data_IF_539156853150
#
_entry.id   IF_539156853150
#
_cell.length_a   1.000
_cell.length_b   1.000
_cell.length_c   1.000
_cell.angle_alpha   90.00
_cell.angle_beta   90.00
_cell.angle_gamma   90.00
#
_symmetry.space_group_name_H-M   'P 1'
#
loop_
_entity.id
_entity.type
_entity.pdbx_description
1 polymer ?
#
# COMPACT_ATOMS: atom_id res chain seq x y z
N UNK A 1 -14.56 4.18 14.95
CA UNK A 1 -13.78 2.51 14.42
C UNK A 1 -12.42 2.18 14.56
N UNK A 2 -11.56 1.30 14.46
CA UNK A 2 -10.59 0.99 15.02
C UNK A 2 -9.67 -0.08 13.88
N UNK A 3 -8.58 0.53 13.43
CA UNK A 3 -7.77 0.01 12.54
C UNK A 3 -6.75 -0.90 13.26
N UNK A 4 -6.57 -2.24 12.64
CA UNK A 4 -5.22 -2.89 13.41
C UNK A 4 -5.07 -3.53 12.17
N UNK A 5 -3.32 -2.43 12.61
CA UNK A 5 -2.35 -2.82 11.31
C UNK A 5 -1.04 -3.71 11.46
N UNK A 6 -0.31 -4.15 10.96
CA UNK A 6 1.15 -4.85 11.34
C UNK A 6 2.07 -3.77 10.85
N UNK A 7 3.20 -3.83 11.37
CA UNK A 7 4.50 -2.94 11.20
C UNK A 7 4.56 -2.42 9.71
N UNK A 8 4.74 -0.77 10.22
CA UNK A 8 4.92 0.22 9.29
C UNK A 8 5.61 -0.08 8.43
N UNK A 9 6.86 -0.19 8.71
CA UNK A 9 8.03 -0.87 8.15
C UNK A 9 8.09 -1.65 6.76
N UNK A 10 7.49 -2.56 6.94
CA UNK A 10 7.12 -3.65 6.43
C UNK A 10 5.84 -4.26 5.44
N UNK A 11 4.41 -3.81 6.04
CA UNK A 11 3.27 -4.65 5.83
C UNK A 11 2.91 -3.40 4.32
N UNK A 12 2.92 -3.58 3.38
CA UNK A 12 2.12 -2.83 2.13
C UNK A 12 0.68 -3.24 2.13
N UNK A 13 0.11 -4.10 3.12
CA UNK A 13 -1.26 -4.29 3.18
C UNK A 13 -1.85 -3.77 4.32
N UNK A 14 -1.45 -3.37 5.51
CA UNK A 14 -1.60 -2.23 6.18
C UNK A 14 -1.13 -0.88 5.83
N UNK A 15 -0.49 -0.47 5.48
CA UNK A 15 0.21 0.78 4.40
C UNK A 15 -1.83 0.95 3.61
N UNK A 16 -2.27 0.53 2.33
CA UNK A 16 -3.38 0.35 1.99
C UNK A 16 -4.58 0.85 3.00
N UNK A 17 -5.12 -0.29 3.87
CA UNK A 17 -5.79 0.08 4.97
C UNK A 17 -5.77 1.46 5.45
N UNK A 18 -4.64 1.58 6.13
CA UNK A 18 -4.32 2.71 6.87
C UNK A 18 -4.94 4.54 5.97
N UNK A 19 -4.25 4.13 4.63
CA UNK A 19 -4.43 5.46 4.02
C UNK A 19 -6.33 5.10 3.46
N UNK A 20 -6.63 4.42 3.31
CA UNK A 20 -8.24 4.25 3.09
C UNK A 20 -8.77 4.91 3.95
N UNK A 21 -8.71 4.40 5.41
CA UNK A 21 -9.04 4.92 6.79
C UNK A 21 -8.43 6.40 6.45
N UNK A 22 -7.46 7.11 6.26
CA UNK A 22 -7.55 8.36 6.45
C UNK A 22 -8.12 9.35 5.08
N UNK A 23 -8.11 8.56 4.35
CA UNK A 23 -9.04 9.20 2.53
C UNK A 23 -10.29 8.97 3.63
N UNK A 24 -11.12 8.25 3.98
CA UNK A 24 -12.54 8.13 4.48
C UNK A 24 -12.58 9.68 5.42
N UNK A 25 -11.51 9.96 5.78
CA UNK A 25 -12.11 11.23 6.73
C UNK A 25 -12.23 10.80 8.17
N UNK A 26 -12.88 9.75 8.41
CA UNK A 26 -13.63 9.49 9.17
C UNK A 26 -12.33 8.97 10.98
N UNK A 27 -13.55 9.48 11.55
CA UNK A 27 -12.00 8.83 13.27
C UNK A 27 -12.03 7.51 13.57
N UNK A 28 -10.49 7.24 13.82
CA UNK A 28 -10.44 5.75 13.96
C UNK A 28 -9.39 5.75 15.00
N UNK A 29 -9.40 4.78 16.21
CA UNK A 29 -8.14 4.37 16.62
C UNK A 29 -7.09 3.20 15.67
N UNK A 30 -6.31 3.41 16.05
CA UNK A 30 -5.01 2.48 16.01
C UNK A 30 -4.42 1.58 16.60
N UNK A 31 -4.03 0.27 16.45
CA UNK A 31 -3.06 -0.77 16.83
C UNK A 31 -2.50 -1.43 15.81
N UNK A 32 -1.24 -0.85 16.33
CA UNK A 32 -0.08 -1.83 15.87
C UNK A 32 0.13 -3.14 16.20
N UNK A 33 0.87 -4.44 15.51
CA UNK A 33 0.85 -5.29 16.04
C UNK A 33 2.18 -6.13 15.07
N UNK A 34 3.36 -6.64 16.13
CA UNK A 34 4.22 -7.07 15.20
C UNK A 34 3.41 -8.04 14.13
N UNK A 35 4.70 -8.60 13.05
CA UNK A 35 4.36 -9.19 12.56
C UNK A 35 5.58 -10.10 12.60
N UNK A 36 5.31 -11.76 12.41
CA UNK A 36 6.06 -12.64 13.01
C UNK A 36 6.77 -12.74 14.16
N UNK A 37 7.30 -13.66 14.85
CA UNK A 37 7.89 -13.83 16.07
C UNK A 37 6.89 -14.74 16.90
N UNK A 38 7.27 -14.72 18.13
CA UNK A 38 6.40 -15.16 19.22
C UNK A 38 5.69 -14.44 20.12
N UNK A 39 5.88 -12.80 19.82
CA UNK A 39 4.89 -11.81 20.15
C UNK A 39 3.60 -12.34 19.41
N UNK A 40 3.76 -12.09 17.90
CA UNK A 40 2.67 -11.98 16.75
C UNK A 40 2.05 -13.61 17.27
N UNK A 41 3.00 -14.49 17.52
CA UNK A 41 1.72 -15.49 17.55
C UNK A 41 0.83 -16.15 18.63
N UNK A 42 1.61 -15.47 19.64
CA UNK A 42 0.23 -14.93 21.12
C UNK A 42 -0.54 -14.26 21.00
N UNK A 43 -0.33 -13.17 20.16
CA UNK A 43 -1.46 -12.44 19.78
C UNK A 43 -2.51 -13.14 18.81
N UNK A 44 -2.12 -13.96 17.87
CA UNK A 44 -2.96 -14.18 17.38
C UNK A 44 -3.54 -15.27 17.80
N UNK A 45 -3.52 -15.85 19.03
CA UNK A 45 -4.07 -17.18 19.84
C UNK A 45 -5.32 -16.51 20.90
N UNK A 46 -5.02 -15.57 20.97
CA UNK A 46 -5.33 -14.49 22.73
C UNK A 46 -5.89 -13.40 22.08
N UNK A 47 -5.98 -13.01 21.16
CA UNK A 47 -6.49 -11.38 20.65
C UNK A 47 -7.83 -12.10 20.08
N UNK A 48 -9.01 -11.80 20.20
CA UNK A 48 -9.88 -11.86 19.74
C UNK A 48 -10.80 -11.21 17.94
N UNK A 49 -9.88 -9.99 18.13
CA UNK A 49 -9.98 -9.54 17.15
C UNK A 49 -9.13 -9.30 16.11
N UNK A 50 -8.57 -10.49 16.04
CA UNK A 50 -7.38 -10.92 14.84
C UNK A 50 -7.82 -12.17 14.14
N UNK A 51 -8.86 -12.75 15.20
CA UNK A 51 -9.51 -13.97 14.78
C UNK A 51 -9.88 -13.34 13.57
N UNK A 52 -11.05 -12.82 13.01
CA UNK A 52 -12.11 -13.24 12.02
C UNK A 52 -11.11 -12.97 10.56
N UNK A 53 -9.70 -11.96 10.76
CA UNK A 53 -9.01 -12.59 9.36
C UNK A 53 -8.18 -13.52 9.65
N UNK A 54 -8.31 -14.38 10.02
CA UNK A 54 -6.64 -15.42 10.65
C UNK A 54 -5.39 -15.12 10.63
N UNK A 55 -5.78 -14.37 11.76
CA UNK A 55 -3.94 -13.32 11.59
C UNK A 55 -3.60 -12.81 10.75
N UNK A 56 -4.34 -12.28 9.65
CA UNK A 56 -3.87 -11.51 8.53
C UNK A 56 -4.57 -9.93 8.76
N UNK A 57 -3.43 -8.81 8.52
CA UNK A 57 -3.84 -7.27 8.87
C UNK A 57 -3.83 -6.50 7.11
N UNK A 58 -4.34 -5.53 6.72
CA UNK A 58 -5.50 -4.88 8.08
C UNK A 58 -6.97 -5.18 8.42
N UNK A 59 -6.83 -4.91 9.69
CA UNK A 59 -8.37 -5.22 10.18
C UNK A 59 -9.19 -3.90 10.70
N UNK A 60 -10.45 -3.72 10.07
CA UNK A 60 -11.29 -2.56 10.86
C UNK A 60 -12.47 -3.27 11.30
N UNK A 61 -12.30 -2.72 12.78
CA UNK A 61 -13.62 -2.98 13.07
C UNK A 61 -14.55 -1.61 13.14
N UNK A 62 -15.75 -1.43 13.00
CA UNK A 62 -16.49 -0.34 13.39
C UNK A 62 -18.31 -0.71 14.18
N UNK A 63 -18.16 -0.96 15.19
CA UNK A 63 -18.76 -1.24 16.21
C UNK A 63 -18.33 -3.02 16.26
N UNK A 64 -19.94 -3.54 16.07
CA UNK A 64 -19.48 -5.08 15.78
C UNK A 64 -19.10 -5.36 14.79
N UNK A 65 -18.85 -4.72 13.29
CA UNK A 65 -18.41 -5.06 12.25
C UNK A 65 -17.43 -5.49 11.94
N UNK A 66 -16.76 -6.13 11.63
CA UNK A 66 -15.35 -6.59 11.05
C UNK A 66 -15.46 -7.03 9.95
N UNK A 67 -14.13 -6.29 9.52
CA UNK A 67 -13.96 -5.74 7.31
C UNK A 67 -12.37 -6.07 7.33
N UNK A 68 -12.15 -7.16 6.28
CA UNK A 68 -10.59 -7.52 5.89
C UNK A 68 -10.83 -7.56 4.80
N UNK A 69 -9.77 -7.73 3.70
CA UNK A 69 -8.59 -7.11 3.49
C UNK A 69 -8.57 -5.78 3.00
N UNK A 70 -7.47 -5.48 3.29
CA UNK A 70 -7.29 -4.20 1.86
C UNK A 70 -8.07 -2.82 1.52
N UNK A 71 -8.60 -4.48 0.18
CA UNK A 71 -9.90 -3.61 -0.95
C UNK A 71 -10.73 -3.72 -0.03
N UNK A 72 -11.72 -4.69 0.65
CA UNK A 72 -12.59 -4.72 1.24
C UNK A 72 -12.76 -3.57 2.23
N UNK A 73 -11.90 -2.79 2.92
CA UNK A 73 -11.76 -2.00 3.73
C UNK A 73 -11.83 -0.93 2.95
N UNK A 74 -11.30 -0.58 1.75
CA UNK A 74 -11.31 0.76 1.12
C UNK A 74 -12.54 0.88 0.41
N UNK A 75 -13.66 -0.55 -0.38
CA UNK A 75 -14.71 -0.03 -0.90
C UNK A 75 -15.90 0.20 0.32
N UNK A 76 -15.49 -0.81 1.35
CA UNK A 76 -16.35 -0.42 2.66
C UNK A 76 -16.60 1.07 3.15
N UNK A 77 -15.07 1.62 3.33
CA UNK A 77 -15.01 3.27 3.70
C UNK A 77 -16.13 3.92 2.18
N UNK A 78 -15.63 3.62 1.22
CA UNK A 78 -16.39 4.11 0.17
C UNK A 78 -17.94 4.17 -0.32
N UNK A 79 -18.48 3.15 0.55
CA UNK A 79 -19.85 3.44 0.60
C UNK A 79 -20.37 4.18 1.69
N UNK A 80 -19.62 4.13 2.82
CA UNK A 80 -19.98 5.21 4.19
C UNK A 80 -19.89 6.33 4.02
N UNK A 81 -18.88 7.07 3.54
CA UNK A 81 -18.12 8.56 3.01
C UNK A 81 -18.57 8.77 1.24
N UNK A 82 -18.99 8.34 0.63
CA UNK A 82 -19.14 8.24 -0.60
C UNK A 82 -18.23 8.16 -2.03
N UNK A 83 -18.97 7.30 -2.44
CA UNK A 83 -17.53 6.46 -4.11
C UNK A 83 -16.67 7.85 -4.36
N UNK A 84 -17.10 8.89 -4.83
CA UNK A 84 -16.16 9.75 -5.57
C UNK A 84 -15.03 10.51 -4.59
N UNK A 85 -15.12 9.72 -3.25
CA UNK A 85 -13.92 10.37 -2.52
C UNK A 85 -12.78 9.51 -2.94
N UNK A 86 -12.93 8.58 -2.90
CA UNK A 86 -12.05 7.30 -3.51
C UNK A 86 -11.77 6.94 -5.08
N UNK A 87 -12.69 6.99 -5.75
CA UNK A 87 -12.99 6.38 -6.90
C UNK A 87 -13.02 8.24 -7.72
N UNK A 88 -12.62 7.58 -9.51
CA UNK A 88 -12.70 8.82 -10.17
C UNK A 88 -14.31 8.80 -10.70
N UNK A 89 -15.20 9.56 -10.53
CA UNK A 89 -16.50 10.54 -10.63
C UNK A 89 -17.10 9.81 -11.87
N UNK A 90 -16.40 9.83 -13.34
CA UNK A 90 -16.70 9.62 -14.24
C UNK A 90 -16.31 7.85 -14.79
N UNK A 91 -17.17 7.04 -15.29
CA UNK A 91 -17.54 5.56 -15.21
C UNK A 91 -16.37 5.09 -16.11
N UNK A 92 -15.88 5.67 -16.72
CA UNK A 92 -14.72 5.54 -17.90
C UNK A 92 -13.14 5.12 -16.91
N UNK A 93 -12.67 6.44 -16.57
CA UNK A 93 -11.36 6.77 -15.61
C UNK A 93 -11.91 6.04 -14.21
N UNK A 94 -13.21 5.98 -13.78
CA UNK A 94 -13.51 4.61 -12.54
C UNK A 94 -13.36 3.06 -13.28
N UNK A 95 -13.56 2.84 -13.84
CA UNK A 95 -13.31 1.51 -14.92
C UNK A 95 -12.30 1.25 -14.76
N UNK A 96 -11.22 2.02 -15.11
CA UNK A 96 -9.61 1.50 -15.58
C UNK A 96 -9.16 2.00 -13.91
N UNK A 97 -9.29 2.88 -12.91
CA UNK A 97 -8.79 2.87 -11.46
C UNK A 97 -9.22 1.74 -11.10
N UNK A 98 -10.56 0.61 -11.48
CA UNK A 98 -11.09 -0.31 -10.56
C UNK A 98 -10.62 -1.77 -11.09
N UNK A 99 -9.91 -1.42 -12.26
CA UNK A 99 -9.01 -2.48 -12.96
C UNK A 99 -7.94 -2.50 -12.50
N UNK A 100 -7.23 -1.74 -12.76
CA UNK A 100 -5.47 -1.39 -11.53
C UNK A 100 -5.80 -1.35 -10.40
N UNK A 101 -6.46 -1.01 -9.45
CA UNK A 101 -6.56 -1.91 -8.17
C UNK A 101 -6.28 -3.05 -8.35
N UNK A 102 -7.29 -3.83 -8.54
CA UNK A 102 -7.53 -5.14 -8.55
C UNK A 102 -6.08 -6.12 -9.40
N UNK A 103 -5.99 -5.47 -10.34
CA UNK A 103 -4.47 -6.19 -10.60
C UNK A 103 -3.20 -6.20 -9.86
N UNK A 104 -3.49 -4.75 -9.23
CA UNK A 104 -2.19 -4.48 -8.09
C UNK A 104 -2.76 -5.73 -6.92
N UNK A 105 -4.04 -5.14 -6.42
CA UNK A 105 -4.17 -6.29 -5.20
C UNK A 105 -3.98 -7.82 -5.53
N UNK A 106 -4.12 -8.22 -6.26
CA UNK A 106 -4.00 -9.64 -6.86
C UNK A 106 -2.59 -10.47 -7.05
N UNK A 107 -2.00 -9.29 -7.93
CA UNK A 107 -0.83 -9.58 -8.67
C UNK A 107 0.43 -8.92 -8.59
N UNK A 108 1.32 -9.28 -9.42
CA UNK A 108 2.92 -8.48 -9.15
C UNK A 108 3.59 -9.83 -8.07
N UNK A 109 3.86 -10.65 -8.14
CA UNK A 109 4.07 -11.41 -7.06
C UNK A 109 5.42 -11.73 -6.93
N UNK A 110 6.82 -11.73 -8.24
CA UNK A 110 7.98 -11.53 -8.90
C UNK A 110 7.79 -10.06 -7.60
N UNK A 111 7.65 -9.40 -8.24
CA UNK A 111 7.82 -8.02 -7.78
C UNK A 111 8.07 -7.85 -6.35
N UNK A 112 6.87 -8.65 -5.50
CA UNK A 112 6.80 -8.41 -4.15
C UNK A 112 8.01 -8.76 -3.28
N UNK A 113 8.03 -10.65 -3.79
CA UNK A 113 8.82 -11.31 -3.65
C UNK A 113 10.63 -10.89 -3.06
N UNK A 114 10.76 -10.31 -4.40
CA UNK A 114 12.37 -9.62 -4.65
C UNK A 114 12.52 -8.36 -4.18
N UNK A 115 11.55 -7.57 -4.22
CA UNK A 115 11.71 -6.30 -3.78
C UNK A 115 10.30 -6.07 -2.61
N UNK A 116 10.74 -6.76 -1.17
CA UNK A 116 9.67 -6.71 -0.22
C UNK A 116 9.59 -5.19 0.07
N UNK A 117 8.24 -4.80 0.91
CA UNK A 117 8.48 -3.85 1.17
C UNK A 117 9.26 -3.13 2.55
N UNK A 118 9.86 -1.83 2.44
CA UNK A 118 10.77 -1.67 3.33
C UNK A 118 10.87 -0.17 3.49
N UNK A 119 10.35 1.23 4.45
CA UNK A 119 10.29 1.94 4.40
C UNK A 119 11.61 2.98 4.95
N UNK A 120 12.06 1.96 5.80
CA UNK A 120 13.37 2.65 6.50
C UNK A 120 14.72 2.48 5.28
N UNK A 121 14.91 1.15 4.48
CA UNK A 121 16.05 1.33 4.01
C UNK A 121 16.19 1.46 2.58
N UNK A 122 17.21 1.85 2.40
CA UNK A 122 17.85 2.20 0.76
C UNK A 122 18.66 1.18 0.19
N UNK A 123 18.27 0.25 -0.85
CA UNK A 123 19.33 -0.96 -1.07
C UNK A 123 19.94 -0.28 -2.73
N UNK A 124 21.39 -0.54 -2.48
CA UNK A 124 21.61 -0.14 -3.82
C UNK A 124 22.31 -1.51 -4.88
N UNK A 125 22.24 -1.89 -6.42
CA UNK A 125 22.92 -2.49 -6.64
C UNK A 125 22.36 -3.92 -6.70
N UNK A 126 20.95 -4.00 -6.15
CA UNK A 126 20.11 -5.26 -5.85
C UNK A 126 19.97 -5.54 -7.67
N UNK A 127 20.30 -6.87 -8.18
CA UNK A 127 19.51 -7.23 -9.40
C UNK A 127 18.05 -8.07 -9.16
N UNK A 128 17.24 -7.10 -10.28
CA UNK A 128 16.25 -7.26 -10.01
C UNK A 128 16.04 -8.97 -10.83
N UNK A 129 15.06 -9.86 -11.04
CA UNK A 129 14.77 -11.11 -11.56
C UNK A 129 14.29 -10.17 -13.03
N UNK A 130 13.68 -10.75 -13.92
CA UNK A 130 13.25 -10.68 -15.72
C UNK A 130 11.66 -10.65 -15.22
N UNK A 131 11.58 -11.33 -14.24
CA UNK A 131 9.53 -11.67 -13.81
C UNK A 131 9.39 -10.36 -13.42
N UNK A 132 9.95 -10.36 -11.96
CA UNK A 132 9.99 -8.78 -11.48
C UNK A 132 10.11 -7.17 -12.51
N UNK A 133 11.32 -7.74 -13.24
CA UNK A 133 11.08 -6.54 -14.39
C UNK A 133 10.11 -6.16 -15.36
N UNK A 134 9.60 -7.24 -16.02
CA UNK A 134 8.26 -7.60 -16.23
C UNK A 134 7.11 -7.05 -15.79
N UNK A 135 6.85 -7.28 -14.30
CA UNK A 135 5.78 -6.54 -13.47
C UNK A 135 5.95 -5.17 -13.65
N UNK A 136 7.26 -4.73 -13.23
CA UNK A 136 7.63 -3.20 -12.88
C UNK A 136 7.41 -2.12 -14.63
N UNK A 137 7.40 -3.02 -16.00
CA UNK A 137 7.29 -2.62 -16.69
C UNK A 137 5.54 -2.57 -16.88
N UNK A 138 4.99 -3.26 -16.72
CA UNK A 138 3.61 -3.58 -17.04
C UNK A 138 2.97 -2.42 -15.92
N UNK A 139 3.24 -2.38 -14.65
CA UNK A 139 3.08 -1.12 -13.76
C UNK A 139 3.47 0.38 -14.54
N UNK A 140 4.02 0.65 -15.21
CA UNK A 140 4.66 1.61 -15.58
C UNK A 140 4.36 2.23 -16.41
N UNK A 141 3.37 1.05 -17.72
CA UNK A 141 2.77 1.24 -18.60
C UNK A 141 1.45 1.66 -18.14
N UNK A 142 1.17 0.63 -17.19
CA UNK A 142 -0.55 1.68 -16.32
C UNK A 142 -0.38 2.82 -15.76
N UNK A 143 0.26 3.21 -14.91
CA UNK A 143 0.94 4.57 -15.01
C UNK A 143 0.77 5.43 -15.98
N UNK A 144 1.44 5.43 -17.05
CA UNK A 144 1.66 6.36 -17.84
C UNK A 144 0.01 6.29 -18.90
N UNK A 145 -0.75 4.91 -18.86
CA UNK A 145 -1.95 5.16 -19.30
C UNK A 145 -3.17 5.77 -18.32
N UNK A 146 -2.90 6.26 -17.30
CA UNK A 146 -3.59 5.95 -16.44
C UNK A 146 -2.89 8.11 -16.47
N UNK A 147 -2.59 8.73 -16.32
CA UNK A 147 -1.45 9.84 -16.15
C UNK A 147 -1.78 10.79 -17.60
N UNK A 148 -1.78 10.00 -18.76
CA UNK A 148 -2.16 10.26 -19.92
C UNK A 148 -3.32 10.64 -20.35
N UNK A 149 -4.11 9.75 -19.73
CA UNK A 149 -5.91 9.65 -19.92
C UNK A 149 -6.56 10.90 -19.08
N UNK A 150 -6.37 10.75 -17.63
CA UNK A 150 -7.08 11.07 -16.90
C UNK A 150 -6.00 11.80 -15.50
N UNK A 151 -5.00 11.97 -15.97
CA UNK A 151 -4.01 12.80 -14.77
C UNK A 151 -4.54 14.11 -14.59
N UNK A 152 -4.91 14.81 -15.44
CA UNK A 152 -5.21 16.41 -15.51
C UNK A 152 -5.92 16.72 -14.35
N UNK A 153 -5.29 17.55 -13.63
CA UNK A 153 -5.96 18.13 -12.65
C UNK A 153 -5.31 18.28 -11.43
N UNK A 154 -4.30 17.27 -11.10
CA UNK A 154 -3.33 16.82 -10.30
C UNK A 154 -2.13 15.96 -10.46
N UNK A 155 -1.36 15.57 -9.62
CA UNK A 155 -0.08 14.72 -9.68
C UNK A 155 -0.29 13.31 -9.80
N UNK A 156 -1.44 13.41 -9.18
CA UNK A 156 -2.10 11.15 -8.65
C UNK A 156 -2.61 10.87 -10.01
N UNK A 157 -2.22 9.88 -10.03
CA UNK A 157 -2.77 8.90 -11.52
C UNK A 157 -4.19 9.04 -11.98
N UNK A 158 -4.83 9.36 -11.29
CA UNK A 158 -6.10 9.85 -12.16
C UNK A 158 -6.67 11.04 -11.74
N UNK A 159 -5.23 11.80 -11.59
CA UNK A 159 -5.51 13.57 -11.08
C UNK A 159 -5.41 13.95 -9.46
N UNK A 160 -6.28 13.76 -8.92
CA UNK A 160 -6.65 13.95 -7.36
C UNK A 160 -6.38 12.61 -6.29
N UNK A 161 -5.99 12.29 -5.20
CA UNK A 161 -5.37 11.40 -4.89
C UNK A 161 -6.56 10.30 -4.53
N UNK A 162 -6.39 8.92 -4.76
CA UNK A 162 -7.99 8.07 -4.65
C UNK A 162 -7.34 6.89 -4.51
N UNK A 163 -7.69 5.55 -4.57
CA UNK A 163 -8.03 4.24 -4.51
C UNK A 163 -6.94 3.63 -5.40
N UNK A 164 -6.87 4.39 -6.52
CA UNK A 164 -5.04 3.72 -7.26
C UNK A 164 -4.21 4.39 -6.79
N UNK A 165 -4.42 5.38 -5.94
CA UNK A 165 -2.25 5.88 -5.42
C UNK A 165 -2.60 5.26 -4.13
N UNK A 166 -3.52 5.00 -3.40
CA UNK A 166 -3.61 4.04 -2.21
C UNK A 166 -3.12 2.94 -2.80
N UNK A 167 -3.35 2.00 -3.94
CA UNK A 167 -3.37 0.69 -3.68
C UNK A 167 -1.30 0.54 -4.48
N UNK A 168 -1.02 1.41 -4.99
CA UNK A 168 0.13 1.62 -5.45
C UNK A 168 1.31 2.26 -4.67
N UNK A 169 0.75 3.46 -3.53
CA UNK A 169 1.49 3.34 -2.46
C UNK A 169 2.64 2.41 -2.42
N UNK A 170 2.30 1.02 -1.53
CA UNK A 170 3.35 0.24 -1.85
C UNK A 170 4.48 -0.18 -2.67
N UNK A 171 4.03 -0.04 -3.76
CA UNK A 171 5.00 0.16 -4.84
C UNK A 171 5.99 1.49 -4.95
N UNK A 172 5.47 2.52 -5.04
CA UNK A 172 6.45 3.71 -4.85
C UNK A 172 7.49 3.96 -3.79
N UNK A 173 6.89 2.92 -2.42
CA UNK A 173 7.66 2.56 -1.34
C UNK A 173 8.87 1.56 -1.88
N UNK A 174 8.32 0.22 -2.55
CA UNK A 174 9.80 -0.50 -3.44
C UNK A 174 10.56 -0.21 -4.40
N UNK A 175 9.83 1.46 -5.19
CA UNK A 175 11.05 1.43 -5.93
C UNK A 175 11.75 2.64 -5.79
N UNK A 176 11.77 3.35 -4.62
CA UNK A 176 12.30 3.81 -4.13
C UNK A 176 13.24 3.12 -3.01
N UNK A 177 12.92 1.96 -2.25
CA UNK A 177 13.92 1.07 -1.44
C UNK A 177 14.91 0.30 -1.95
N UNK A 178 14.48 0.19 -3.68
CA UNK A 178 15.56 -0.60 -5.03
C UNK A 178 16.12 0.48 -5.56
N UNK A 179 15.65 1.71 -5.80
CA UNK A 179 16.38 2.31 -6.54
C UNK A 179 16.01 2.23 -8.13
N UNK A 180 14.52 1.65 -8.23
CA UNK A 180 14.47 1.31 -9.90
C UNK A 180 14.27 2.38 -10.40
N UNK A 181 14.79 2.50 -11.66
CA UNK A 181 15.09 3.34 -12.65
C UNK A 181 13.46 3.64 -13.58
N UNK A 182 13.04 5.01 -13.34
CA UNK A 182 11.81 5.45 -13.91
C UNK A 182 11.56 6.19 -14.99
N UNK A 183 10.83 6.64 -15.77
CA UNK A 183 10.58 7.86 -16.87
C UNK A 183 10.11 8.84 -15.71
N UNK A 184 10.45 10.06 -16.32
CA UNK A 184 10.24 11.25 -15.56
C UNK A 184 8.69 11.30 -15.25
N UNK A 185 7.94 11.03 -16.20
CA UNK A 185 6.39 11.07 -15.75
C UNK A 185 6.32 9.93 -14.34
N UNK A 186 6.60 9.08 -14.31
CA UNK A 186 6.80 8.52 -13.05
C UNK A 186 7.21 8.64 -11.70
N UNK A 187 8.58 9.04 -12.51
CA UNK A 187 9.68 10.01 -10.90
C UNK A 187 8.62 11.01 -10.16
N UNK A 188 8.08 12.01 -11.40
CA UNK A 188 7.30 13.00 -10.72
C UNK A 188 5.92 12.49 -9.47
N UNK A 189 4.86 11.53 -10.10
CA UNK A 189 4.43 11.01 -9.00
C UNK A 189 5.04 10.47 -8.05
N UNK A 190 5.78 9.55 -8.04
CA UNK A 190 6.78 8.62 -7.16
C UNK A 190 6.93 9.98 -6.07
N UNK A 191 7.35 10.97 -6.65
CA UNK A 191 7.48 12.54 -5.26
C UNK A 191 6.17 12.69 -4.77
N UNK A 192 5.50 12.97 -5.53
CA UNK A 192 4.03 13.66 -5.27
C UNK A 192 2.85 12.68 -4.27
N UNK A 193 3.89 11.03 -4.94
CA UNK A 193 3.23 10.12 -3.56
C UNK A 193 3.98 10.38 -1.92
N UNK A 194 5.21 10.24 -2.50
CA UNK A 194 6.31 10.25 -1.64
C UNK A 194 5.98 11.45 -0.03
N UNK A 195 5.73 12.71 -0.63
CA UNK A 195 5.52 14.02 -0.39
C UNK A 195 3.96 14.08 0.31
N UNK A 196 3.35 13.12 -0.32
CA UNK A 196 2.29 13.35 0.34
C UNK A 196 1.65 13.27 2.01
N UNK A 197 0.96 13.88 2.31
CA UNK A 197 0.50 14.28 4.07
C UNK A 197 0.80 12.99 4.92
N UNK A 198 0.27 11.99 4.53
CA UNK A 198 -0.34 10.71 5.17
C UNK A 198 0.86 9.68 4.74
N UNK A 199 1.73 9.60 3.64
CA UNK A 199 2.59 9.07 3.61
C UNK A 199 3.89 9.64 4.19
N UNK A 200 4.14 10.65 4.66
CA UNK A 200 5.13 11.26 5.34
C UNK A 200 4.67 10.89 6.85
N UNK A 201 3.38 11.28 7.55
CA UNK A 201 3.05 10.52 8.76
C UNK A 201 3.32 8.85 8.72
N UNK A 202 2.77 8.06 7.65
CA UNK A 202 3.16 6.97 8.10
C UNK A 202 4.93 6.75 7.77
N UNK A 203 5.90 6.91 7.44
CA UNK A 203 7.21 7.03 7.28
C UNK A 203 7.53 7.28 8.59
N UNK A 204 7.11 8.30 9.15
CA UNK A 204 7.82 9.26 10.34
C UNK A 204 7.34 8.06 11.47
N UNK A 205 6.38 7.40 11.51
CA UNK A 205 5.84 6.22 12.70
C UNK A 205 6.60 4.91 12.04
N UNK A 206 6.72 4.57 10.41
CA UNK A 206 7.74 3.51 10.79
C UNK A 206 9.52 3.74 10.93
N UNK A 207 9.94 4.76 10.69
CA UNK A 207 10.91 5.37 12.01
C UNK A 207 11.09 4.84 12.87
N UNK A 208 10.06 5.45 13.97
CA UNK A 208 10.39 5.07 15.45
C UNK A 208 9.63 3.60 15.68
N UNK A 209 9.45 2.20 15.07
CA UNK A 209 9.25 1.40 15.19
C UNK A 209 10.18 0.70 15.60
N UNK A 210 10.55 0.00 16.81
CA UNK A 210 11.65 -1.34 17.14
C UNK A 210 11.60 -2.64 16.89
N UNK A 211 10.29 -2.72 16.05
CA UNK A 211 10.58 -4.39 15.48
C UNK A 211 11.22 -4.12 13.96
N UNK A 212 12.56 -5.23 14.03
CA UNK A 212 12.80 -5.80 13.22
C UNK A 212 12.60 -6.79 12.15
N UNK A 213 12.54 -7.20 11.35
CA UNK A 213 12.55 -8.75 9.91
C UNK A 213 13.76 -8.53 9.54
N UNK A 214 14.83 -9.06 10.31
CA UNK A 214 16.33 -9.74 9.55
C UNK A 214 15.84 -9.67 8.14
N UNK A 215 15.27 -10.82 8.09
CA UNK A 215 15.08 -11.60 6.38
C UNK A 215 14.78 -10.08 5.39
N UNK A 216 13.83 -9.42 5.56
CA UNK A 216 14.09 -7.98 4.81
C UNK A 216 14.20 -6.78 5.29
N UNK A 217 15.44 -6.85 5.58
CA UNK A 217 16.48 -5.86 6.16
C UNK A 217 17.83 -5.87 5.19
N UNK A 218 18.14 -7.59 5.10
CA UNK A 218 18.80 -8.17 4.24
C UNK A 218 18.35 -8.89 3.28
N UNK A 219 18.18 -7.66 1.70
CA UNK A 219 18.03 -8.52 0.81
C UNK A 219 19.37 -9.28 0.24
N UNK A 220 19.23 -10.36 -0.04
CA UNK A 220 20.69 -10.65 -0.81
C UNK A 220 20.73 -10.24 -2.05
N UNK A 221 22.30 -9.63 -2.54
CA UNK A 221 22.38 -9.29 -3.65
C UNK A 221 22.37 -10.56 -4.42
N UNK A 222 21.51 -10.09 -5.61
CA UNK A 222 21.68 -11.44 -6.23
C UNK A 222 22.72 -12.31 -6.99
N UNK A 223 22.71 -13.50 -6.55
CA UNK A 223 24.09 -14.12 -7.37
C UNK A 223 24.42 -14.46 -8.08
#
# INVERSE_FOLDING_TARGET
MKLIVGNRNYSSWSLRGWLACKQSGLSFEELTVPLYGDEWDEMKRDMGEIQPSHGKVPILWDGDTVIWDSLAILEYLADRVGRDRFWPKDDTPRGMARAMVAEMHSGYLPLRRQCPMNVRMRHEGVRIGDDAKADIVRILQLWAEARARFGRGGPFLFGTFGAADIFYAPVVSRFLTYGIGVPGFAQAYMEAMWEHEWMQAWIAAAENEQWVIEQWDSVPAAG
#
